data_IF_488403780157
#
_entry.id   IF_488403780157
#
_cell.length_a   1.000
_cell.length_b   1.000
_cell.length_c   1.000
_cell.angle_alpha   90.00
_cell.angle_beta   90.00
_cell.angle_gamma   90.00
#
_symmetry.space_group_name_H-M   'P 1'
#
loop_
_entity.id
_entity.type
_entity.pdbx_description
1 polymer ?
#
# COMPACT_ATOMS: atom_id res chain seq x y z
N UNK A 1 -9.95 29.65 -28.84
CA UNK A 1 -10.24 30.05 -27.86
C UNK A 1 -8.90 29.48 -27.13
N UNK A 2 -8.00 30.69 -26.20
CA UNK A 2 -7.09 30.42 -25.17
C UNK A 2 -7.23 31.40 -24.27
N UNK A 3 -7.76 31.66 -23.47
CA UNK A 3 -7.24 33.39 -22.39
C UNK A 3 -6.90 32.02 -20.61
N UNK A 4 -5.31 32.18 -21.08
CA UNK A 4 -4.36 32.08 -19.47
C UNK A 4 -5.06 33.51 -18.67
N UNK A 5 -6.20 33.32 -17.73
CA UNK A 5 -6.22 34.61 -17.03
C UNK A 5 -5.71 34.33 -15.95
N UNK A 6 -4.59 35.01 -15.67
CA UNK A 6 -3.44 34.25 -14.20
C UNK A 6 -4.25 34.97 -12.89
N UNK A 7 -4.01 34.06 -12.00
CA UNK A 7 -4.25 33.61 -10.58
C UNK A 7 -3.10 33.19 -9.62
N UNK A 8 -1.67 33.85 -9.75
CA UNK A 8 -0.96 33.12 -9.08
C UNK A 8 -1.11 33.24 -7.45
N UNK A 9 -1.00 32.04 -6.80
CA UNK A 9 -0.83 31.47 -5.32
C UNK A 9 -2.04 31.63 -4.73
N UNK A 10 -3.05 30.88 -4.63
CA UNK A 10 -3.10 30.20 -3.01
C UNK A 10 -3.77 29.10 -3.14
N UNK A 11 -3.50 28.03 -3.34
CA UNK A 11 -4.28 26.44 -2.81
C UNK A 11 -3.78 26.43 -1.67
N UNK A 12 -5.19 26.05 -0.84
CA UNK A 12 -5.28 26.08 -0.03
C UNK A 12 -6.09 24.33 0.34
N UNK A 13 -4.91 22.99 0.44
CA UNK A 13 -5.53 21.78 1.17
C UNK A 13 -5.37 21.67 2.01
N UNK A 14 -6.92 21.61 2.81
CA UNK A 14 -7.13 21.02 4.38
C UNK A 14 -7.30 19.58 3.89
N UNK A 15 -6.65 18.71 5.22
CA UNK A 15 -7.00 17.46 5.28
C UNK A 15 -7.53 17.19 6.95
N UNK A 16 -8.88 16.96 6.92
CA UNK A 16 -9.26 16.48 7.64
C UNK A 16 -9.18 15.15 8.84
N UNK A 17 -7.94 14.63 9.88
CA UNK A 17 -7.77 13.44 10.21
C UNK A 17 -8.42 13.36 11.99
N UNK A 18 -9.02 12.27 11.43
CA UNK A 18 -9.96 11.73 12.74
C UNK A 18 -9.03 10.76 13.17
N UNK A 19 -8.72 10.57 14.72
CA UNK A 19 -7.76 9.30 14.41
C UNK A 19 -8.74 8.40 15.10
N UNK A 20 -8.94 7.51 14.60
CA UNK A 20 -9.38 5.82 14.37
C UNK A 20 -8.69 4.86 15.55
N UNK A 21 -9.02 5.01 16.55
CA UNK A 21 -8.96 3.96 17.48
C UNK A 21 -9.33 2.82 16.76
N UNK A 22 -8.01 1.75 16.54
CA UNK A 22 -8.32 0.43 15.63
C UNK A 22 -8.15 -0.50 17.34
N UNK A 23 -9.56 -0.55 17.32
CA UNK A 23 -9.95 -1.70 18.48
C UNK A 23 -10.08 -2.68 17.35
N UNK A 24 -9.13 -3.94 17.73
CA UNK A 24 -9.18 -5.31 16.66
C UNK A 24 -10.51 -6.44 17.19
N UNK A 25 -10.90 -6.60 16.06
CA UNK A 25 -11.95 -8.24 16.92
C UNK A 25 -12.30 -8.83 15.40
N UNK A 26 -11.98 -9.99 15.49
CA UNK A 26 -11.72 -11.40 14.73
C UNK A 26 -13.07 -11.86 14.06
N UNK A 27 -13.92 -11.49 14.69
CA UNK A 27 -14.62 -12.36 15.73
C UNK A 27 -13.31 -12.10 16.79
N UNK A 28 -13.21 -11.47 17.84
CA UNK A 28 -11.58 -11.93 18.93
C UNK A 28 -10.80 -10.67 18.69
N UNK A 29 -9.65 -10.84 17.90
CA UNK A 29 -8.68 -9.50 17.16
C UNK A 29 -8.59 -8.81 16.16
N UNK A 30 -9.21 -9.04 15.32
CA UNK A 30 -8.89 -8.36 13.58
C UNK A 30 -9.80 -7.59 12.93
N UNK A 31 -11.21 -7.39 12.98
CA UNK A 31 -12.53 -7.13 11.45
C UNK A 31 -11.82 -5.51 11.56
N UNK A 32 -11.14 -5.09 12.08
CA UNK A 32 -10.63 -3.79 12.03
C UNK A 32 -9.16 -3.36 11.03
N UNK A 33 -8.71 -4.76 10.92
CA UNK A 33 -7.50 -4.54 9.86
C UNK A 33 -8.05 -4.19 8.52
N UNK A 34 -7.24 -3.21 7.75
CA UNK A 34 -7.76 -2.83 6.72
C UNK A 34 -7.79 -3.71 5.72
N UNK A 35 -8.98 -3.94 4.87
CA UNK A 35 -9.36 -4.96 3.65
C UNK A 35 -8.57 -4.47 2.61
N UNK A 36 -7.35 -4.94 2.53
CA UNK A 36 -6.18 -4.23 0.78
C UNK A 36 -6.72 -5.38 -0.01
N UNK A 37 -7.21 -4.43 -0.89
CA UNK A 37 -7.42 -4.72 -2.35
C UNK A 37 -6.48 -5.07 -3.35
N UNK A 38 -5.87 -5.65 -3.80
CA UNK A 38 -4.43 -5.64 -4.67
C UNK A 38 -4.79 -6.50 -5.64
N UNK A 39 -4.15 -6.25 -6.72
CA UNK A 39 -4.43 -7.11 -8.18
C UNK A 39 -3.30 -8.30 -8.26
N UNK A 40 -3.54 -9.55 -7.72
CA UNK A 40 -3.05 -10.28 -8.08
C UNK A 40 -2.00 -10.57 -9.38
N UNK A 41 -2.70 -10.06 -10.44
CA UNK A 41 -2.46 -9.82 -12.18
C UNK A 41 -1.01 -9.30 -12.25
N UNK A 42 -1.22 -7.99 -11.30
CA UNK A 42 0.22 -7.26 -11.15
C UNK A 42 1.41 -7.96 -10.44
N UNK A 43 1.18 -8.43 -9.44
CA UNK A 43 1.96 -9.01 -8.90
C UNK A 43 2.90 -9.98 -9.23
N UNK A 44 4.46 -9.54 -9.14
CA UNK A 44 5.35 -10.59 -10.32
C UNK A 44 6.72 -11.04 -9.15
N UNK A 45 6.45 -11.81 -8.90
CA UNK A 45 8.05 -12.59 -7.84
C UNK A 45 9.09 -13.23 -8.92
N UNK A 46 9.95 -12.80 -8.47
CA UNK A 46 11.80 -13.17 -9.06
C UNK A 46 12.86 -13.58 -8.03
N UNK A 47 13.94 -13.89 -8.69
CA UNK A 47 14.71 -13.79 -8.05
C UNK A 47 15.19 -16.05 -8.19
N UNK A 48 16.50 -15.76 -7.51
CA UNK A 48 17.60 -17.13 -7.72
C UNK A 48 17.10 -18.11 -7.39
N UNK A 49 16.24 -17.70 -6.11
CA UNK A 49 15.65 -18.44 -5.03
C UNK A 49 14.53 -19.30 -5.52
N UNK A 50 13.75 -18.58 -6.13
CA UNK A 50 13.01 -19.08 -7.17
C UNK A 50 13.12 -20.68 -8.07
N UNK A 51 14.72 -21.06 -8.02
CA UNK A 51 14.87 -21.96 -8.86
C UNK A 51 15.58 -22.85 -8.17
N UNK A 52 16.42 -22.82 -7.70
CA UNK A 52 17.22 -23.50 -6.37
C UNK A 52 17.71 -23.01 -5.33
N UNK A 53 17.84 -24.02 -4.25
CA UNK A 53 18.16 -23.69 -3.03
C UNK A 53 19.04 -24.70 -2.37
N UNK A 54 19.57 -24.99 -1.40
CA UNK A 54 20.95 -25.44 -0.87
C UNK A 54 20.33 -25.12 0.79
N UNK A 55 20.87 -26.57 1.52
CA UNK A 55 20.58 -26.78 2.45
C UNK A 55 21.85 -25.98 3.91
N UNK A 56 21.46 -25.17 4.75
CA UNK A 56 22.13 -23.77 5.06
C UNK A 56 22.20 -22.57 4.84
N UNK A 57 21.56 -22.30 3.61
CA UNK A 57 21.58 -20.93 3.10
C UNK A 57 20.21 -20.23 2.98
N UNK A 58 20.53 -19.15 3.54
CA UNK A 58 19.23 -18.15 2.99
C UNK A 58 18.83 -17.88 2.10
N UNK A 59 17.67 -18.69 1.51
CA UNK A 59 17.16 -18.61 0.29
C UNK A 59 16.37 -16.89 0.26
N UNK A 60 16.52 -15.83 -0.98
CA UNK A 60 15.72 -14.76 -1.31
C UNK A 60 15.06 -14.76 -3.01
N UNK A 61 13.89 -14.28 -2.54
CA UNK A 61 13.52 -13.57 -4.02
C UNK A 61 12.50 -12.59 -3.84
N UNK A 62 12.19 -11.16 -4.71
CA UNK A 62 11.24 -10.53 -4.37
C UNK A 62 10.33 -10.37 -5.52
#
# INVERSE_FOLDING_TARGET
>A
ARLSGGHSLHETSSVLVETVTKSSSVAGSFSTLPKFSSDASKVISRGAGLSKAFIGQKNTFT
#
